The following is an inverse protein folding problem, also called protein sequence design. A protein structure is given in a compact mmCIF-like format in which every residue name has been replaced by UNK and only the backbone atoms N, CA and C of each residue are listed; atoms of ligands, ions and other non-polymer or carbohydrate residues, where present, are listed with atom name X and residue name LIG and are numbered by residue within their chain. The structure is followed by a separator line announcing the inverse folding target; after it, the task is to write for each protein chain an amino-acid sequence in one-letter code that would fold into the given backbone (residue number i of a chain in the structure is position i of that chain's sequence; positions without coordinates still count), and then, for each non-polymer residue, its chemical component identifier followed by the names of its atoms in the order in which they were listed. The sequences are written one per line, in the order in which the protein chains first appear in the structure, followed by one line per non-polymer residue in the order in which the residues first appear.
data_IF_704048334878
#
_entry.id   IF_704048334878
#
_cell.length_a   1.000
_cell.length_b   1.000
_cell.length_c   1.000
_cell.angle_alpha   90.00
_cell.angle_beta   90.00
_cell.angle_gamma   90.00
#
_symmetry.space_group_name_H-M   'P 1'
#
loop_
_entity.id
_entity.type
_entity.pdbx_description
1 polymer ?
#
# COMPACT_ATOMS: atom_id res chain seq x y z
N UNK A 1 28.30 -13.57 7.39
CA UNK A 1 27.14 -14.01 6.94
C UNK A 1 26.36 -13.11 8.00
N UNK A 2 24.88 -12.55 7.13
CA UNK A 2 24.00 -11.77 7.62
C UNK A 2 22.75 -12.29 7.72
N UNK A 3 22.55 -13.16 7.31
CA UNK A 3 21.49 -13.87 6.60
C UNK A 3 20.74 -14.98 8.04
N UNK A 4 19.32 -15.30 8.56
CA UNK A 4 19.46 -15.94 9.49
C UNK A 4 19.92 -15.31 10.73
N UNK A 5 19.79 -14.07 10.66
CA UNK A 5 19.87 -13.25 11.80
C UNK A 5 19.03 -12.58 12.64
N UNK A 6 19.10 -12.16 13.80
CA UNK A 6 17.31 -11.01 14.06
C UNK A 6 17.85 -9.57 13.72
N UNK A 7 19.36 -9.33 13.70
CA UNK A 7 19.79 -8.23 12.76
C UNK A 7 19.65 -7.93 11.59
N UNK A 8 20.04 -9.07 10.66
CA UNK A 8 19.72 -9.59 9.59
C UNK A 8 17.82 -9.34 8.64
N UNK A 9 17.04 -9.90 10.26
CA UNK A 9 15.67 -10.18 9.49
C UNK A 9 15.07 -8.26 10.19
N UNK A 10 15.83 -7.56 11.01
CA UNK A 10 15.32 -6.05 11.31
C UNK A 10 15.85 -5.26 10.36
N UNK A 11 17.13 -5.41 9.73
CA UNK A 11 17.28 -4.93 8.50
C UNK A 11 16.45 -5.26 7.45
N UNK A 12 16.21 -6.21 6.80
CA UNK A 12 15.17 -6.81 5.81
C UNK A 12 13.92 -5.99 5.74
N UNK A 13 13.64 -6.10 7.03
CA UNK A 13 11.81 -5.44 7.14
C UNK A 13 12.12 -3.88 7.24
N UNK A 14 13.22 -3.26 7.26
CA UNK A 14 13.20 -2.30 7.69
C UNK A 14 13.27 -1.21 5.79
N UNK A 15 14.49 -2.38 4.99
CA UNK A 15 14.75 -2.63 3.80
C UNK A 15 13.06 -2.47 2.93
N UNK A 16 12.49 -3.15 3.15
CA UNK A 16 11.20 -3.88 2.90
C UNK A 16 10.35 -2.18 2.87
N UNK A 17 10.57 -1.69 4.05
CA UNK A 17 9.25 -0.57 4.32
C UNK A 17 10.15 0.46 3.40
N UNK A 18 11.17 0.82 3.25
CA UNK A 18 11.87 1.90 2.88
C UNK A 18 11.66 1.82 0.88
N UNK A 19 11.86 0.61 0.70
CA UNK A 19 11.35 0.05 -0.82
C UNK A 19 10.05 0.56 -1.44
N UNK A 20 9.37 0.24 -0.12
CA UNK A 20 8.12 0.24 -0.54
C UNK A 20 7.59 1.84 -0.93
N UNK A 21 7.89 2.70 0.52
CA UNK A 21 7.66 4.02 0.33
C UNK A 21 8.43 4.82 -1.20
N UNK A 22 9.69 3.80 -1.64
CA UNK A 22 10.16 4.62 -2.62
C UNK A 22 8.99 3.99 -4.09
N UNK A 23 8.61 3.04 -3.71
CA UNK A 23 7.98 2.26 -5.12
C UNK A 23 6.46 3.75 -5.17
N UNK A 24 5.82 3.52 -3.79
CA UNK A 24 4.66 4.68 -3.77
C UNK A 24 5.09 6.16 -4.74
N UNK A 25 6.18 6.33 -3.95
CA UNK A 25 6.88 7.59 -4.81
C UNK A 25 6.87 7.37 -6.18
N UNK A 26 7.46 6.81 -6.75
CA UNK A 26 7.83 6.19 -8.14
C UNK A 26 6.66 6.17 -8.80
N UNK A 27 5.60 5.15 -8.47
CA UNK A 27 4.05 5.45 -8.78
C UNK A 27 3.59 7.02 -9.28
N UNK A 28 3.74 7.44 -8.34
CA UNK A 28 2.97 8.87 -8.23
C UNK A 28 3.77 9.85 -9.27
N UNK A 29 4.92 9.87 -9.32
CA UNK A 29 5.91 10.50 -10.06
C UNK A 29 5.48 9.89 -11.44
N UNK A 30 5.64 8.96 -11.56
CA UNK A 30 4.88 7.93 -13.56
C UNK A 30 3.11 8.94 -13.43
N UNK A 31 2.64 8.88 -12.68
CA UNK A 31 1.00 9.16 -12.73
C UNK A 31 1.24 10.66 -13.38
N UNK A 32 2.07 11.75 -12.75
CA UNK A 32 1.77 13.40 -12.67
C UNK A 32 2.65 13.23 -13.70
N UNK A 33 3.96 12.75 -14.69
CA UNK A 33 4.58 12.91 -15.07
C UNK A 33 5.12 11.60 -15.86
N UNK A 34 3.94 10.99 -17.17
CA UNK A 34 4.43 9.68 -17.70
C UNK A 34 5.24 10.51 -18.97
N UNK A 35 6.27 8.62 -18.94
CA UNK A 35 7.10 9.33 -19.88
C UNK A 35 6.63 9.73 -21.30
N UNK A 36 7.13 9.91 -22.30
CA UNK A 36 6.62 10.44 -23.82
C UNK A 36 6.52 8.94 -24.37
N UNK A 37 5.21 9.49 -24.95
CA UNK A 37 4.96 8.08 -25.41
C UNK A 37 4.28 6.81 -24.81
N UNK A 38 4.26 7.17 -23.70
CA UNK A 38 3.43 6.02 -22.58
C UNK A 38 2.29 6.37 -21.54
N UNK A 39 1.93 7.56 -22.08
CA UNK A 39 0.43 8.61 -21.23
C UNK A 39 -0.28 7.15 -20.85
N UNK A 40 -0.69 6.43 -21.95
CA UNK A 40 -1.95 5.95 -22.05
C UNK A 40 -1.27 4.40 -21.50
N UNK A 41 -0.20 4.18 -21.23
CA UNK A 41 -0.46 2.76 -21.00
C UNK A 41 -0.25 2.70 -18.79
N UNK A 42 0.38 4.31 -18.96
CA UNK A 42 0.77 4.33 -17.49
C UNK A 42 -1.09 4.42 -17.23
N UNK A 43 -1.90 5.16 -18.10
CA UNK A 43 -3.25 6.07 -17.27
C UNK A 43 -3.53 4.20 -16.67
N UNK A 44 -3.65 3.58 -18.03
CA UNK A 44 -4.21 2.18 -18.36
C UNK A 44 -3.89 1.43 -17.23
N UNK A 45 -2.70 1.05 -17.00
CA UNK A 45 -1.96 0.27 -16.12
C UNK A 45 -2.42 0.57 -14.20
N UNK A 46 -2.35 1.98 -13.98
CA UNK A 46 -2.92 2.15 -12.97
C UNK A 46 -4.60 2.41 -12.33
N UNK A 47 -5.40 2.85 -13.97
CA UNK A 47 -6.43 2.64 -14.03
C UNK A 47 -7.05 1.29 -13.55
N UNK A 48 -6.28 -0.30 -14.04
CA UNK A 48 -6.78 -1.36 -13.35
C UNK A 48 -6.07 -1.72 -12.15
N UNK A 49 -4.55 -1.36 -12.04
CA UNK A 49 -4.17 -1.53 -10.90
C UNK A 49 -4.13 -0.74 -9.42
N UNK A 50 -4.66 0.48 -9.26
CA UNK A 50 -4.64 1.08 -8.11
C UNK A 50 -5.58 0.91 -7.24
N UNK A 51 -6.65 -0.19 -7.48
CA UNK A 51 -7.56 -0.40 -6.55
C UNK A 51 -6.67 -1.50 -5.43
N UNK A 52 -5.85 -2.33 -6.22
CA UNK A 52 -5.42 -3.12 -5.42
C UNK A 52 -4.22 -2.90 -4.85
N UNK A 53 -3.30 -1.58 -5.32
CA UNK A 53 -2.38 -0.85 -4.37
C UNK A 53 -2.46 -0.43 -3.19
N UNK A 54 -4.00 0.59 -3.23
CA UNK A 54 -4.34 0.95 -2.27
C UNK A 54 -5.38 0.09 -1.23
N UNK A 55 -5.53 -1.31 -1.49
CA UNK A 55 -5.53 -2.49 -0.45
C UNK A 55 -4.56 -2.78 0.14
N UNK A 56 -3.42 -2.80 -0.52
CA UNK A 56 -1.92 -3.12 0.40
C UNK A 56 -1.24 -2.02 1.11
N UNK A 57 -1.88 -1.17 0.75
CA UNK A 57 -1.60 0.52 1.36
C UNK A 57 -2.04 0.56 2.86
N UNK A 58 -3.86 0.12 2.95
CA UNK A 58 -4.38 -0.02 4.03
C UNK A 58 -3.80 -1.37 4.94
N UNK A 59 -3.76 -2.49 4.63
CA UNK A 59 -3.18 -3.78 5.04
C UNK A 59 -1.94 -2.91 6.31
N UNK A 60 -0.89 -2.52 5.30
CA UNK A 60 0.13 -1.94 5.99
C UNK A 60 0.04 -0.83 6.83
N UNK A 61 -0.71 -0.03 6.52
CA UNK A 61 -1.47 0.35 7.96
C UNK A 61 -2.24 0.39 8.64
N UNK A 62 -2.87 -0.78 8.77
CA UNK A 62 -3.32 -1.76 9.37
C UNK A 62 -2.75 -2.49 10.53
N UNK A 63 -1.59 -2.35 10.30
CA UNK A 63 -0.21 -3.12 10.82
C UNK A 63 0.44 -4.45 10.19
N UNK A 64 0.24 -4.98 9.16
CA UNK A 64 0.53 -6.36 8.24
C UNK A 64 2.09 -5.89 7.67
N UNK A 65 3.02 -6.48 7.95
CA UNK A 65 4.49 -6.55 7.01
C UNK A 65 4.36 -6.03 5.82
N UNK A 66 5.29 -5.09 5.70
CA UNK A 66 5.52 -5.39 4.32
C UNK A 66 6.22 -6.48 3.72
N UNK A 67 5.68 -7.48 2.82
CA UNK A 67 5.94 -8.35 2.03
C UNK A 67 5.03 -9.23 2.36
N UNK A 68 4.24 -9.44 3.23
CA UNK A 68 3.30 -10.75 3.58
C UNK A 68 2.37 -10.77 2.75
N UNK A 69 2.13 -10.03 1.93
CA UNK A 69 1.08 -10.14 1.64
C UNK A 69 0.98 -11.20 0.08
N UNK A 70 0.86 -12.15 0.32
CA UNK A 70 0.69 -12.86 -0.88
C UNK A 70 -0.62 -13.22 -1.15
N UNK A 71 -1.10 -13.54 -2.54
CA UNK A 71 -2.42 -13.43 -3.01
C UNK A 71 -3.70 -14.51 -2.69
N UNK A 72 -3.26 -15.68 -1.89
CA UNK A 72 -3.38 -16.86 -1.57
C UNK A 72 -3.72 -17.02 0.14
N UNK A 73 -3.05 -16.15 1.08
CA UNK A 73 -2.71 -16.35 2.34
C UNK A 73 -1.78 -15.40 2.82
N UNK A 74 -2.46 -15.12 4.27
CA UNK A 74 -1.34 -14.67 5.42
C UNK A 74 -0.40 -15.92 6.15
N UNK A 75 0.73 -15.72 5.54
CA UNK A 75 1.66 -16.72 5.88
C UNK A 75 1.71 -15.73 7.87
N UNK A 76 1.08 -17.14 8.51
CA UNK A 76 1.23 -16.76 10.00
C UNK A 76 2.63 -16.24 10.43
N UNK A 77 2.84 -14.94 10.61
CA UNK A 77 3.56 -14.56 11.09
C UNK A 77 3.94 -14.77 12.93
N UNK A 78 5.33 -15.35 13.47
CA UNK A 78 5.22 -15.33 14.68
C UNK A 78 4.51 -13.94 15.63
N UNK A 79 3.58 -14.57 16.44
CA UNK A 79 2.96 -13.60 17.06
C UNK A 79 3.53 -12.42 18.19
N UNK A 80 5.14 -11.83 17.72
CA UNK A 80 5.84 -11.44 18.55
C UNK A 80 6.56 -10.10 17.20
N UNK A 81 5.59 -8.81 17.81
CA UNK A 81 6.16 -7.62 17.28
C UNK A 81 6.61 -7.10 15.91
N UNK A 82 6.51 -8.13 15.10
CA UNK A 82 6.95 -7.63 13.22
C UNK A 82 5.49 -6.74 12.74
N UNK A 83 4.72 -5.47 13.51
CA UNK A 83 4.22 -4.57 12.24
C UNK A 83 5.25 -3.54 12.30
N UNK A 84 4.43 -2.92 10.94
CA UNK A 84 5.13 -2.06 10.33
C UNK A 84 5.64 -0.35 11.74
N UNK A 85 6.53 -0.04 10.95
CA UNK A 85 7.15 0.95 11.77
C UNK A 85 6.21 2.05 12.19
N UNK A 86 6.02 2.60 13.05
CA UNK A 86 5.50 4.34 12.99
C UNK A 86 5.73 4.96 12.09
N UNK A 87 7.26 5.59 11.76
CA UNK A 87 7.73 6.47 10.32
C UNK A 87 7.03 5.99 9.47
N UNK A 88 7.13 4.50 9.04
CA UNK A 88 6.31 3.87 7.79
C UNK A 88 5.14 4.29 7.46
N UNK A 89 4.18 4.10 8.82
CA UNK A 89 2.82 4.18 8.86
C UNK A 89 2.71 5.62 8.30
N UNK A 90 3.22 6.65 8.83
CA UNK A 90 2.92 8.10 9.12
C UNK A 90 3.30 8.65 7.24
N UNK A 91 4.14 8.06 6.76
CA UNK A 91 4.97 8.29 5.46
C UNK A 91 3.78 7.94 4.69
N UNK A 92 3.48 6.26 4.55
CA UNK A 92 2.62 5.97 3.50
C UNK A 92 1.43 6.53 3.62
N UNK A 93 0.97 6.77 5.03
CA UNK A 93 -0.49 7.72 4.74
C UNK A 93 -0.74 9.02 4.00
N UNK A 94 0.68 9.57 3.56
CA UNK A 94 0.53 10.96 3.40
C UNK A 94 0.54 10.18 1.46
N UNK A 95 1.06 9.30 1.77
CA UNK A 95 1.19 8.71 0.05
C UNK A 95 0.13 8.44 -0.40
N UNK A 96 -0.55 7.73 0.09
CA UNK A 96 -1.76 7.09 0.20
C UNK A 96 -3.03 8.15 -0.07
N UNK A 97 -3.06 8.85 0.54
CA UNK A 97 -3.92 10.37 -0.05
C UNK A 97 -3.61 10.87 -1.45
N UNK A 98 -2.08 11.02 -1.79
CA UNK A 98 -2.03 11.70 -2.93
C UNK A 98 -1.81 10.51 -4.00
N UNK A 99 -1.82 9.32 -3.70
CA UNK A 99 -2.14 8.57 -4.83
C UNK A 99 -3.08 7.93 -4.98
N UNK A 100 -4.46 7.75 -3.81
CA UNK A 100 -5.73 7.73 -4.26
C UNK A 100 -5.90 8.80 -4.84
N UNK A 101 -5.91 10.26 -4.92
CA UNK A 101 -6.25 11.36 -6.06
C UNK A 101 -5.84 11.17 -7.26
N UNK A 102 -4.48 10.67 -7.89
CA UNK A 102 -4.10 10.58 -8.92
C UNK A 102 -4.73 9.55 -9.41
N UNK A 103 -4.90 8.00 -8.61
CA UNK A 103 -5.58 6.78 -9.23
C UNK A 103 -7.17 7.35 -10.14
N UNK A 104 -7.87 7.97 -8.87
CA UNK A 104 -9.23 8.51 -9.35
C UNK A 104 -9.27 9.17 -10.46
N UNK A 105 -8.08 10.52 -10.75
CA UNK A 105 -7.94 10.74 -11.94
C UNK A 105 -7.78 10.15 -13.20
N UNK A 106 -7.47 9.45 -13.13
CA UNK A 106 -7.12 8.27 -14.11
C UNK A 106 -8.19 7.34 -14.40
N UNK A 107 -9.15 6.88 -13.51
CA UNK A 107 -10.20 6.63 -14.01
C UNK A 107 -10.56 5.39 -12.68
N UNK A 108 -9.65 5.13 -11.73
CA UNK A 108 -9.41 3.54 -11.07
C UNK A 108 -10.91 3.81 -9.87
N UNK A 109 -11.24 2.75 -10.38
CA UNK A 109 -12.66 2.19 -9.18
C UNK A 109 -11.63 2.27 -7.50
N UNK A 110 -11.73 3.65 -7.22
CA UNK A 110 -11.15 4.08 -5.77
C UNK A 110 -12.52 4.50 -4.94
N UNK A 111 -13.86 4.27 -5.11
CA UNK A 111 -14.93 4.97 -4.61
C UNK A 111 -15.16 4.62 -2.94
N UNK A 112 -14.55 3.48 -2.93
CA UNK A 112 -15.03 2.69 -1.01
C UNK A 112 -13.88 3.63 -0.30
N UNK A 113 -12.78 3.72 -0.86
CA UNK A 113 -11.56 4.49 -0.15
C UNK A 113 -12.10 5.94 -0.02
N UNK A 114 -12.22 6.42 -0.46
CA UNK A 114 -13.15 7.96 -0.59
C UNK A 114 -14.24 8.64 0.15
N UNK A 115 -15.17 7.41 0.92
CA UNK A 115 -16.31 7.32 1.30
C UNK A 115 -15.60 6.72 2.97
N UNK A 116 -14.81 6.18 2.93
CA UNK A 116 -14.13 5.64 4.28
C UNK A 116 -13.15 6.55 5.32
N UNK A 117 -12.18 7.27 4.04
CA UNK A 117 -11.13 8.74 4.47
C UNK A 117 -12.33 9.76 5.00
N UNK A 118 -13.19 10.02 4.49
CA UNK A 118 -14.29 11.01 5.09
C UNK A 118 -14.93 10.92 6.06
N UNK A 119 -15.34 9.06 6.04
CA UNK A 119 -15.86 8.77 7.33
C UNK A 119 -14.70 8.56 8.83
N UNK A 120 -13.97 8.55 8.30
CA UNK A 120 -12.45 8.74 9.10
C UNK A 120 -12.48 9.77 10.06
N UNK A 121 -12.47 10.93 9.01
CA UNK A 121 -12.51 12.32 9.45
C UNK A 121 -13.48 13.08 10.45
N UNK A 122 -15.02 12.51 10.17
CA UNK A 122 -16.10 12.57 11.12
C UNK A 122 -15.84 11.93 12.20
N UNK A 123 -15.13 10.55 12.58
CA UNK A 123 -15.58 9.70 13.66
C UNK A 123 -14.16 9.44 14.70
N UNK A 124 -12.98 9.78 13.69
CA UNK A 124 -12.11 9.11 15.08
C UNK A 124 -11.93 7.63 15.31
N UNK A 125 -12.53 7.10 14.80
CA UNK A 125 -12.51 5.41 15.13
C UNK A 125 -11.72 4.66 14.17
N UNK A 126 -10.56 3.84 14.73
CA UNK A 126 -10.37 2.44 13.79
C UNK A 126 -11.05 1.68 13.37
N UNK A 127 -11.46 1.37 12.43
CA UNK A 127 -12.28 0.33 11.83
C UNK A 127 -11.53 -1.04 11.30
N UNK A 128 -11.66 -2.55 11.38
CA UNK A 128 -10.93 -3.07 10.96
C UNK A 128 -11.74 -3.86 10.00
N UNK A 129 -11.51 -4.21 9.03
CA UNK A 129 -12.33 -4.69 8.05
C UNK A 129 -11.98 -6.17 7.08
N UNK A 130 -12.92 -7.06 7.14
CA UNK A 130 -12.51 -8.61 6.45
C UNK A 130 -12.24 -8.25 4.69
N UNK A 131 -11.47 -8.32 4.35
CA UNK A 131 -11.14 -8.87 3.56
C UNK A 131 -11.56 -9.81 2.49
N UNK A 132 -12.31 -9.58 1.36
CA UNK A 132 -12.82 -10.16 0.63
C UNK A 132 -12.59 -10.39 -0.75
N UNK A 133 -11.37 -11.48 0.03
CA UNK A 133 -10.51 -11.66 -1.33
C UNK A 133 -10.74 -12.80 -2.18
N UNK A 134 -11.66 -12.98 -2.69
CA UNK A 134 -12.47 -13.26 -4.13
C UNK A 134 -11.68 -12.38 -5.36
N UNK A 135 -10.35 -12.17 -5.54
CA UNK A 135 -9.81 -11.54 -6.55
C UNK A 135 -9.69 -12.52 -7.48
N UNK A 136 -10.14 -13.20 -8.31
CA UNK A 136 -9.61 -13.88 -9.39
C UNK A 136 -9.43 -13.11 -10.90
N UNK A 137 -8.33 -13.75 -11.04
CA UNK A 137 -7.34 -12.91 -12.45
C UNK A 137 -8.03 -13.09 -13.67
#
# INVERSE_FOLDING_TARGET
MHANTAHGEKKSLAYNEDTFLLSCRTMLYSLRNPPKNFEDFVAGHFRQHGRNILVACRAYLDGAQVGCLSGDGVQDVDEGDTSCSVRFKQSLKKLVEELLTEFTVKGADCGKFLTEEKAKRSSGACSTWTADTTLRL
#
